data_IF_027426422126
#
_entry.id   IF_027426422126
#
_cell.length_a   1.000
_cell.length_b   1.000
_cell.length_c   1.000
_cell.angle_alpha   90.00
_cell.angle_beta   90.00
_cell.angle_gamma   90.00
#
_symmetry.space_group_name_H-M   'P 1'
#
loop_
_entity.id
_entity.type
_entity.pdbx_description
1 polymer ?
#
# COMPACT_ATOMS: atom_id res chain seq x y z
N UNK A 1 12.32 23.30 -13.06
CA UNK A 1 12.04 22.16 -14.09
C UNK A 1 12.38 20.61 -13.53
N UNK A 2 13.43 20.63 -12.70
CA UNK A 2 13.97 19.36 -11.84
C UNK A 2 12.44 18.77 -11.53
N UNK A 3 12.15 19.44 -10.38
CA UNK A 3 10.61 19.14 -9.59
C UNK A 3 9.32 18.67 -11.13
N UNK A 4 9.06 19.64 -12.02
CA UNK A 4 8.25 19.02 -12.95
C UNK A 4 8.35 17.72 -13.41
N UNK A 5 10.14 17.89 -13.72
CA UNK A 5 10.72 16.27 -14.91
C UNK A 5 10.52 14.97 -13.80
N UNK A 6 10.68 15.34 -12.47
CA UNK A 6 10.40 14.12 -11.25
C UNK A 6 9.37 13.83 -11.48
N UNK A 7 8.17 14.48 -11.49
CA UNK A 7 6.58 14.47 -11.19
C UNK A 7 6.27 13.86 -12.83
N UNK A 8 6.93 14.16 -13.79
CA UNK A 8 6.20 13.53 -14.80
C UNK A 8 6.75 11.92 -15.19
N UNK A 9 8.23 12.39 -14.99
CA UNK A 9 8.89 10.82 -15.10
C UNK A 9 8.44 9.74 -14.49
N UNK A 10 8.08 10.15 -12.59
CA UNK A 10 7.16 9.43 -12.06
C UNK A 10 5.64 8.90 -12.62
N UNK A 11 4.56 10.15 -12.89
CA UNK A 11 3.89 9.51 -13.69
C UNK A 11 3.44 8.77 -15.04
N UNK A 12 4.67 9.02 -15.56
CA UNK A 12 4.83 7.64 -16.70
C UNK A 12 5.15 6.42 -16.21
N UNK A 13 6.31 6.15 -15.61
CA UNK A 13 6.40 5.45 -15.01
C UNK A 13 5.17 4.79 -14.04
N UNK A 14 4.80 4.75 -13.23
CA UNK A 14 3.73 4.62 -12.45
C UNK A 14 2.62 3.86 -13.59
N UNK A 15 2.37 5.25 -14.26
CA UNK A 15 0.92 4.90 -15.52
C UNK A 15 1.57 3.90 -16.22
N UNK A 16 2.86 3.09 -16.57
CA UNK A 16 3.17 2.13 -17.52
C UNK A 16 2.53 0.63 -16.42
N UNK A 17 3.33 0.57 -15.45
CA UNK A 17 3.10 -0.25 -14.64
C UNK A 17 1.61 -0.29 -14.52
N UNK A 18 1.19 0.82 -14.09
CA UNK A 18 -0.75 0.54 -13.29
C UNK A 18 -1.12 -0.39 -14.96
N UNK A 19 -1.15 0.23 -16.14
CA UNK A 19 -1.68 -0.26 -17.69
C UNK A 19 -1.39 -1.81 -17.73
N UNK A 20 0.05 -2.17 -17.33
CA UNK A 20 0.17 -3.70 -17.75
C UNK A 20 -0.29 -4.39 -16.72
N UNK A 21 -0.45 -4.08 -15.63
CA UNK A 21 -1.15 -4.70 -13.95
C UNK A 21 -2.52 -5.01 -13.98
N UNK A 22 -3.40 -3.57 -14.99
CA UNK A 22 -4.72 -3.76 -14.78
C UNK A 22 -4.69 -5.00 -15.68
N UNK A 23 -4.46 -5.26 -16.89
CA UNK A 23 -4.16 -6.15 -18.37
C UNK A 23 -4.22 -7.24 -17.72
N UNK A 24 -3.20 -7.59 -16.95
CA UNK A 24 -1.95 -9.03 -16.84
C UNK A 24 -2.51 -9.52 -15.46
N UNK A 25 -2.40 -8.88 -14.12
CA UNK A 25 -2.62 -9.62 -12.89
C UNK A 25 -3.87 -10.29 -12.59
N UNK A 26 -4.95 -9.99 -13.16
CA UNK A 26 -6.09 -10.74 -12.63
C UNK A 26 -6.15 -12.19 -13.70
N UNK A 27 -5.45 -12.77 -14.53
CA UNK A 27 -5.14 -13.88 -14.51
C UNK A 27 -4.31 -14.80 -13.90
N UNK A 28 -4.46 -15.85 -13.98
CA UNK A 28 -3.79 -17.32 -13.39
C UNK A 28 -2.40 -17.42 -13.02
N UNK A 29 -1.89 -17.35 -14.23
CA UNK A 29 -0.23 -16.86 -14.30
C UNK A 29 0.41 -16.16 -12.72
N UNK A 30 -0.27 -15.24 -12.77
CA UNK A 30 0.27 -14.34 -12.42
C UNK A 30 0.04 -14.30 -10.28
N UNK A 31 -0.61 -16.01 -9.85
CA UNK A 31 -0.39 -15.87 -8.67
C UNK A 31 0.54 -16.34 -7.83
N UNK A 32 1.02 -17.04 -8.82
CA UNK A 32 2.43 -18.62 -7.82
C UNK A 32 3.34 -17.66 -8.57
N UNK A 33 4.24 -17.36 -7.91
CA UNK A 33 5.80 -16.92 -8.60
C UNK A 33 6.76 -18.49 -8.68
N UNK A 34 7.04 -18.77 -7.90
CA UNK A 34 7.47 -20.16 -6.88
C UNK A 34 6.59 -21.08 -6.53
N UNK A 35 6.98 -22.49 -6.40
CA UNK A 35 6.95 -23.70 -5.36
C UNK A 35 7.99 -24.17 -4.68
N UNK A 36 8.42 -24.34 -3.74
CA UNK A 36 9.71 -24.95 -2.93
C UNK A 36 9.01 -25.92 -2.44
N UNK A 37 9.88 -27.54 -2.78
CA UNK A 37 9.48 -28.21 -2.58
C UNK A 37 10.23 -28.58 -0.93
N UNK A 38 9.53 -29.07 -0.04
CA UNK A 38 9.23 -28.96 1.42
C UNK A 38 9.62 -30.54 1.96
N UNK A 39 8.92 -31.05 1.68
CA UNK A 39 8.35 -32.56 2.84
C UNK A 39 8.31 -33.32 1.72
N UNK A 40 8.14 -34.84 1.31
CA UNK A 40 7.75 -36.17 0.84
C UNK A 40 6.73 -36.31 1.45
N UNK A 41 5.18 -36.86 0.95
CA UNK A 41 4.26 -37.68 1.24
C UNK A 41 4.27 -38.95 1.26
N UNK A 42 3.34 -39.86 1.51
CA UNK A 42 2.87 -41.00 1.15
C UNK A 42 3.45 -41.90 -0.43
N UNK A 43 2.61 -41.08 -0.89
CA UNK A 43 3.25 -41.53 -2.42
C UNK A 43 4.25 -41.29 -2.88
N UNK A 44 5.31 -40.43 -2.70
CA UNK A 44 6.70 -39.97 -2.78
C UNK A 44 6.33 -38.75 -3.55
N UNK A 45 5.55 -37.88 -3.64
CA UNK A 45 5.49 -36.78 -4.62
C UNK A 45 5.57 -35.59 -3.03
N UNK A 46 6.25 -34.34 -3.31
CA UNK A 46 6.66 -33.72 -2.97
C UNK A 46 5.58 -32.47 -2.49
N UNK A 47 5.08 -32.36 -1.54
CA UNK A 47 4.38 -31.23 -0.69
C UNK A 47 5.15 -29.38 -0.33
N UNK A 48 5.24 -28.93 -1.57
CA UNK A 48 5.47 -27.35 -1.53
C UNK A 48 4.84 -26.05 -1.18
N UNK A 49 5.67 -25.37 -0.59
CA UNK A 49 5.22 -24.05 -0.21
C UNK A 49 4.68 -22.96 -1.29
N UNK A 50 3.82 -22.34 -1.66
CA UNK A 50 3.85 -20.98 -2.87
C UNK A 50 4.23 -20.20 -2.42
N UNK A 51 5.31 -19.71 -3.53
CA UNK A 51 5.46 -18.09 -3.49
C UNK A 51 4.60 -17.12 -4.43
N UNK A 52 4.16 -16.63 -3.91
CA UNK A 52 3.33 -15.45 -4.26
C UNK A 52 3.76 -14.22 -4.81
N UNK A 53 2.90 -13.73 -6.30
CA UNK A 53 2.85 -12.37 -6.88
C UNK A 53 2.11 -10.99 -5.78
N UNK A 54 1.16 -11.20 -4.97
CA UNK A 54 0.95 -10.78 -3.74
C UNK A 54 1.79 -9.87 -2.95
N UNK A 55 3.07 -11.24 -2.25
CA UNK A 55 3.92 -10.54 -1.46
C UNK A 55 4.97 -9.68 -2.12
N UNK A 56 5.62 -10.00 -3.28
CA UNK A 56 6.53 -9.67 -4.65
C UNK A 56 6.00 -8.46 -4.53
N UNK A 57 4.45 -8.25 -4.88
CA UNK A 57 4.06 -6.53 -5.61
C UNK A 57 3.92 -5.90 -4.23
N UNK A 58 3.35 -5.77 -3.06
CA UNK A 58 3.30 -5.81 -1.50
C UNK A 58 4.47 -5.22 -1.47
N UNK A 59 5.67 -5.67 -1.32
CA UNK A 59 6.52 -5.31 -0.82
C UNK A 59 7.40 -4.63 -1.37
N UNK A 60 7.27 -4.60 -2.86
CA UNK A 60 7.88 -3.32 -3.93
C UNK A 60 7.15 -2.30 -3.87
N UNK A 61 5.89 -2.05 -3.31
CA UNK A 61 5.02 -0.98 -3.01
C UNK A 61 5.34 -0.05 -1.86
N UNK A 62 5.55 -1.25 -0.67
CA UNK A 62 6.50 -0.73 0.61
C UNK A 62 7.81 -0.12 0.14
N UNK A 63 8.52 -0.98 -0.31
CA UNK A 63 9.69 0.31 -0.73
C UNK A 63 9.82 1.00 -1.35
N UNK A 64 8.82 1.09 -2.49
CA UNK A 64 8.56 2.92 -3.07
C UNK A 64 7.96 3.75 -2.40
N UNK A 65 7.03 3.66 -1.27
CA UNK A 65 6.79 4.02 -0.29
C UNK A 65 7.54 4.42 0.46
N UNK A 66 8.72 3.79 1.00
CA UNK A 66 9.47 4.35 1.82
C UNK A 66 10.49 5.36 1.18
N UNK A 67 10.84 4.96 0.46
CA UNK A 67 11.53 5.49 -0.74
C UNK A 67 11.23 6.93 -0.86
N UNK A 68 10.33 7.56 -1.30
CA UNK A 68 9.54 8.42 -1.79
C UNK A 68 9.44 9.22 -0.58
N UNK A 69 9.16 8.57 0.75
CA UNK A 69 9.26 9.55 2.09
C UNK A 69 10.68 9.70 2.52
N UNK A 70 11.92 9.20 1.97
CA UNK A 70 12.91 9.39 2.01
C UNK A 70 13.19 10.62 1.38
N UNK A 71 13.04 10.59 0.06
CA UNK A 71 13.43 11.93 -1.36
C UNK A 71 12.96 12.86 -0.69
N UNK A 72 11.39 12.94 0.10
CA UNK A 72 11.12 14.05 0.49
C UNK A 72 11.10 14.87 1.57
N UNK A 73 11.53 13.85 2.46
CA UNK A 73 12.29 14.23 4.03
C UNK A 73 13.85 14.64 3.88
N UNK A 74 14.37 14.17 2.68
CA UNK A 74 16.24 14.26 2.28
C UNK A 74 15.62 15.51 1.34
N UNK A 75 15.19 15.76 1.10
CA UNK A 75 14.97 17.28 0.51
C UNK A 75 14.99 18.38 1.37
N UNK A 76 14.88 17.97 2.27
CA UNK A 76 15.03 19.03 3.96
C UNK A 76 16.31 18.90 4.42
N UNK A 77 16.75 17.94 3.98
CA UNK A 77 17.69 17.96 4.72
C UNK A 77 18.35 17.11 6.23
N UNK A 78 16.99 16.47 6.54
CA UNK A 78 16.84 15.97 7.70
C UNK A 78 17.55 14.42 7.67
N UNK A 79 18.49 14.29 9.51
CA UNK A 79 19.10 13.17 9.32
C UNK A 79 18.49 11.79 9.08
N UNK A 80 19.08 10.84 8.48
CA UNK A 80 18.85 9.86 8.02
C UNK A 80 18.42 9.06 9.51
N UNK A 81 19.26 9.11 10.38
CA UNK A 81 19.19 8.48 11.55
C UNK A 81 17.73 8.33 12.56
N UNK A 82 17.68 9.78 12.63
CA UNK A 82 16.62 10.37 13.47
C UNK A 82 14.97 10.12 12.53
N UNK A 83 15.04 9.68 10.82
CA UNK A 83 13.64 9.92 10.26
C UNK A 83 13.64 8.21 10.12
N UNK A 84 15.23 7.25 9.93
CA UNK A 84 14.69 5.53 10.30
C UNK A 84 14.17 5.39 11.70
N UNK A 85 14.80 6.34 12.75
CA UNK A 85 14.30 6.07 14.24
C UNK A 85 12.46 5.93 14.42
N UNK A 86 12.18 7.38 14.01
CA UNK A 86 10.62 7.30 14.08
C UNK A 86 9.79 6.53 12.99
N UNK A 87 10.57 6.59 11.87
CA UNK A 87 10.03 4.89 10.80
C UNK A 87 9.98 3.75 11.48
N UNK A 88 10.79 3.65 11.93
CA UNK A 88 10.76 2.18 12.93
C UNK A 88 9.99 2.05 14.09
N UNK A 89 10.16 3.05 14.33
CA UNK A 89 8.67 3.23 15.77
C UNK A 89 7.21 3.09 15.26
N UNK A 90 7.16 4.46 14.11
CA UNK A 90 5.98 4.08 13.41
C UNK A 90 5.31 2.61 13.13
N UNK A 91 6.58 2.02 12.41
CA UNK A 91 6.01 1.07 11.95
C UNK A 91 5.31 -0.20 12.50
N UNK A 92 6.86 -0.38 14.38
CA UNK A 92 5.96 -1.00 14.79
C UNK A 92 4.76 -1.08 15.58
N UNK A 93 4.55 -0.22 15.85
CA UNK A 93 3.61 0.76 16.43
C UNK A 93 1.99 0.51 15.71
N UNK A 94 2.01 0.87 14.06
CA UNK A 94 1.42 0.10 13.24
C UNK A 94 1.09 -1.37 13.13
N UNK A 95 2.14 -1.75 13.66
CA UNK A 95 1.71 -3.18 12.60
C UNK A 95 0.93 -3.94 14.06
N UNK A 96 1.38 -3.65 15.39
CA UNK A 96 0.83 -3.84 16.69
C UNK A 96 -0.53 -3.56 16.44
N UNK A 97 -0.88 -2.60 16.46
CA UNK A 97 -2.26 -1.47 16.20
C UNK A 97 -2.82 -2.19 15.32
N UNK A 98 -2.68 -2.70 14.14
CA UNK A 98 -3.33 -3.65 12.81
C UNK A 98 -3.80 -4.53 13.30
N UNK A 99 -3.12 -5.18 13.85
CA UNK A 99 -3.38 -6.56 14.56
C UNK A 99 -4.80 -6.48 15.75
N UNK A 100 -4.92 -5.44 16.54
CA UNK A 100 -5.02 -4.97 18.08
C UNK A 100 -6.76 -4.75 17.28
N UNK A 101 -6.44 -3.81 16.40
CA UNK A 101 -7.75 -3.07 15.31
C UNK A 101 -8.97 -4.29 14.67
N UNK A 102 -7.97 -5.21 13.97
CA UNK A 102 -8.46 -5.80 13.40
C UNK A 102 -9.13 -7.10 13.92
N UNK A 103 -8.60 -7.68 15.51
CA UNK A 103 -8.93 -8.09 15.79
C UNK A 103 -10.22 -7.63 16.92
N UNK A 104 -10.65 -6.88 17.25
CA UNK A 104 -11.82 -5.46 17.31
C UNK A 104 -12.65 -6.03 16.27
N UNK A 105 -12.52 -5.21 15.45
CA UNK A 105 -13.35 -5.25 14.44
C UNK A 105 -14.04 -6.13 13.42
N UNK A 106 -12.69 -6.64 13.51
CA UNK A 106 -13.13 -8.34 12.03
C UNK A 106 -13.61 -9.41 12.89
N UNK A 107 -13.10 -9.73 14.06
CA UNK A 107 -13.27 -10.78 15.21
C UNK A 107 -12.15 -11.93 15.14
N UNK A 108 -11.57 -11.38 13.99
CA UNK A 108 -10.77 -12.50 13.16
C UNK A 108 -8.99 -12.45 14.22
N UNK A 109 -8.82 -13.31 14.92
CA UNK A 109 -7.43 -13.51 15.28
C UNK A 109 -6.03 -13.08 14.37
N UNK A 110 -5.84 -13.56 13.41
CA UNK A 110 -4.85 -13.71 12.08
C UNK A 110 -4.99 -12.68 11.04
N UNK A 111 -5.97 -11.88 11.20
CA UNK A 111 -5.82 -10.64 10.16
C UNK A 111 -5.76 -9.22 10.54
N UNK A 112 -4.85 -8.82 8.96
CA UNK A 112 -4.11 -7.36 9.29
C UNK A 112 -5.23 -6.12 9.06
N UNK A 113 -5.48 -5.30 9.23
CA UNK A 113 -5.96 -4.05 8.70
C UNK A 113 -5.17 -3.19 8.49
N UNK A 114 -5.20 -2.41 6.96
CA UNK A 114 -4.45 -1.43 6.54
C UNK A 114 -4.87 -0.19 7.02
N UNK A 115 -6.66 -0.22 7.35
CA UNK A 115 -7.32 1.22 7.43
C UNK A 115 -7.19 1.60 9.16
N UNK A 116 -7.13 0.13 10.25
CA UNK A 116 -6.74 0.58 11.68
C UNK A 116 -5.02 0.90 11.50
N UNK A 117 -4.69 0.79 10.75
CA UNK A 117 -3.19 0.74 10.96
C UNK A 117 -2.86 2.53 10.12
N UNK A 118 -3.61 3.03 9.44
CA UNK A 118 -3.20 4.17 8.90
C UNK A 118 -4.10 4.98 9.64
N UNK A 119 -5.45 4.86 10.74
CA UNK A 119 -5.44 5.92 11.72
C UNK A 119 -4.70 6.07 12.90
N UNK A 120 -4.36 4.79 13.23
CA UNK A 120 -3.30 4.82 14.48
C UNK A 120 -2.17 5.83 13.67
N UNK A 121 -1.54 5.51 12.63
CA UNK A 121 -0.14 6.03 12.62
C UNK A 121 -0.49 7.48 11.94
N UNK A 122 -1.78 7.87 12.07
CA UNK A 122 -2.39 9.96 11.66
C UNK A 122 -2.67 10.06 12.81
N UNK A 123 -2.88 8.61 14.55
CA UNK A 123 -2.55 9.96 14.98
C UNK A 123 -1.75 9.82 15.98
N UNK A 124 -0.84 8.84 16.13
CA UNK A 124 0.07 8.10 16.87
C UNK A 124 1.94 9.47 16.46
N UNK A 125 1.93 9.62 14.76
CA UNK A 125 2.90 10.37 14.09
C UNK A 125 3.07 11.24 14.77
N UNK A 126 2.40 12.63 14.91
CA UNK A 126 2.37 14.27 15.37
C UNK A 126 2.99 13.41 17.02
N UNK A 127 2.59 12.53 17.66
CA UNK A 127 3.05 12.46 19.00
C UNK A 127 4.23 11.92 18.88
N UNK A 128 4.87 11.33 18.85
CA UNK A 128 6.16 10.33 18.48
C UNK A 128 7.45 11.36 17.89
N UNK A 129 6.62 12.83 16.40
CA UNK A 129 7.26 13.37 16.30
C UNK A 129 7.58 14.58 17.50
N UNK A 130 6.28 14.65 18.03
CA UNK A 130 6.68 15.93 19.29
C UNK A 130 7.58 15.49 20.91
N UNK A 131 7.45 13.86 20.64
CA UNK A 131 8.11 13.33 21.73
C UNK A 131 9.42 13.59 21.73
N UNK A 132 10.10 13.28 20.22
CA UNK A 132 11.42 12.77 19.70
C UNK A 132 11.91 13.85 19.31
N UNK A 133 11.02 15.07 19.49
CA UNK A 133 11.58 16.73 19.15
C UNK A 133 11.85 16.96 20.60
N UNK A 134 11.57 16.15 21.58
CA UNK A 134 11.71 16.97 22.94
C UNK A 134 13.27 16.36 23.47
N UNK A 135 14.13 15.56 23.03
CA UNK A 135 15.39 15.17 22.84
C UNK A 135 16.28 15.34 21.91
N UNK A 136 15.86 15.38 20.85
CA UNK A 136 16.53 15.42 19.19
C UNK A 136 16.98 16.89 19.20
N UNK A 137 18.61 17.14 19.46
CA UNK A 137 18.83 18.32 18.34
C UNK A 137 18.29 19.29 17.96
N UNK A 138 18.07 18.05 17.02
CA UNK A 138 17.54 18.39 15.68
C UNK A 138 16.45 18.32 15.79
N UNK A 139 15.62 19.38 15.35
CA UNK A 139 13.92 19.20 15.79
C UNK A 139 13.40 18.58 13.99
N UNK A 140 12.84 17.43 14.07
CA UNK A 140 12.28 16.95 12.89
C UNK A 140 10.99 18.26 12.45
N UNK A 141 10.48 18.58 11.53
CA UNK A 141 9.83 19.23 11.03
C UNK A 141 8.28 18.80 10.57
N UNK A 142 7.41 18.43 12.00
CA UNK A 142 5.92 18.27 11.87
C UNK A 142 5.54 18.26 10.96
N UNK A 143 4.95 19.19 10.09
CA UNK A 143 4.21 19.06 9.26
C UNK A 143 4.83 18.85 7.84
N UNK A 144 5.80 19.02 7.17
CA UNK A 144 6.83 18.56 6.45
C UNK A 144 6.54 16.81 6.79
N UNK A 145 7.12 16.53 7.56
CA UNK A 145 7.04 15.05 7.84
C UNK A 145 5.66 14.33 7.83
N UNK A 146 4.82 14.93 8.32
CA UNK A 146 3.27 14.45 8.06
C UNK A 146 2.51 14.34 6.57
N UNK A 147 2.99 15.48 5.59
CA UNK A 147 2.98 15.53 4.77
C UNK A 147 3.60 15.02 3.45
N UNK A 148 4.81 14.32 4.29
CA UNK A 148 5.96 13.42 3.38
C UNK A 148 4.99 11.63 3.89
N UNK A 149 5.08 11.35 4.62
CA UNK A 149 4.37 10.25 5.29
C UNK A 149 2.74 10.06 4.30
N UNK A 150 1.93 11.13 4.56
CA UNK A 150 0.37 11.10 3.91
C UNK A 150 0.69 10.56 2.39
N UNK A 151 1.69 11.49 1.35
CA UNK A 151 2.28 10.97 0.14
C UNK A 151 2.52 9.74 0.31
N UNK A 152 3.42 9.39 0.30
CA UNK A 152 3.99 8.38 0.68
C UNK A 152 2.93 7.12 0.85
N UNK A 153 2.24 6.83 2.14
CA UNK A 153 1.08 6.22 2.32
C UNK A 153 -0.16 5.83 1.14
N UNK A 154 -0.38 7.34 0.66
CA UNK A 154 -1.50 7.38 -0.99
C UNK A 154 -0.04 6.14 -1.73
N UNK A 155 1.03 6.84 -2.24
CA UNK A 155 1.05 6.15 -3.23
C UNK A 155 1.94 4.28 -3.14
N UNK A 156 1.99 4.30 -1.63
CA UNK A 156 2.26 2.50 -0.97
C UNK A 156 1.10 2.06 -0.94
N UNK A 157 -0.09 2.70 -0.68
CA UNK A 157 -1.20 1.27 -0.96
C UNK A 157 -1.84 1.36 -2.21
N UNK A 158 -1.81 3.02 -3.12
CA UNK A 158 -2.18 2.37 -4.38
C UNK A 158 -1.60 1.64 -5.27
N UNK A 159 -0.28 1.81 -5.30
CA UNK A 159 0.76 0.36 -5.70
C UNK A 159 0.15 -1.08 -4.71
N UNK A 160 -0.01 -0.86 -3.99
CA UNK A 160 -0.43 -2.43 -3.08
C UNK A 160 -1.61 -2.65 -3.17
N UNK A 161 -2.58 -2.15 -3.85
CA UNK A 161 -3.62 -2.69 -4.51
C UNK A 161 -3.86 -3.14 -5.56
N UNK A 162 -2.30 -3.22 -6.64
CA UNK A 162 -1.57 -4.07 -8.13
C UNK A 162 -1.37 -5.85 -7.18
N UNK A 163 -1.22 -5.73 -5.93
CA UNK A 163 -0.97 -7.14 -5.29
C UNK A 163 -2.40 -7.73 -4.57
N UNK A 164 -3.40 -7.02 -4.01
CA UNK A 164 -5.09 -7.45 -4.73
C UNK A 164 -5.57 -7.53 -5.46
N UNK A 165 -5.30 -7.53 -6.30
CA UNK A 165 -5.33 -7.38 -8.08
C UNK A 165 -4.71 -8.98 -8.39
N UNK A 166 -3.51 -9.10 -8.23
CA UNK A 166 -2.76 -10.52 -8.52
C UNK A 166 -3.57 -11.64 -7.83
N UNK A 167 -3.80 -10.82 -6.62
CA UNK A 167 -4.47 -12.23 -5.48
C UNK A 167 -5.97 -12.50 -5.61
N UNK A 168 -6.56 -11.87 -5.81
CA UNK A 168 -7.94 -11.72 -6.11
C UNK A 168 -8.91 -11.22 -4.83
N UNK A 169 -8.24 -10.28 -3.97
CA UNK A 169 -8.72 -10.08 -2.95
C UNK A 169 -9.20 -8.43 -2.71
N UNK A 170 -10.27 -8.15 -1.89
CA UNK A 170 -10.48 -6.78 -2.02
C UNK A 170 -11.61 -6.40 -3.34
N UNK A 171 -12.20 -7.57 -3.86
CA UNK A 171 -13.05 -7.09 -5.20
C UNK A 171 -14.14 -6.30 -5.12
N UNK A 172 -14.47 -6.29 -5.95
CA UNK A 172 -15.54 -5.17 -6.35
C UNK A 172 -16.98 -6.15 -6.33
N UNK A 173 -18.32 -5.33 -6.25
CA UNK A 173 -19.74 -6.42 -6.38
C UNK A 173 -19.48 -6.60 -7.96
N UNK A 174 -20.17 -7.98 -8.40
CA UNK A 174 -20.71 -7.81 -10.25
C UNK A 174 -21.35 -6.54 -10.56
N UNK A 175 -21.21 -6.50 -11.88
CA UNK A 175 -21.70 -5.40 -12.26
C UNK A 175 -23.21 -5.30 -12.55
N UNK A 176 -23.87 -6.19 -12.31
CA UNK A 176 -24.93 -6.35 -12.34
C UNK A 176 -25.92 -6.02 -11.12
N UNK A 177 -24.45 -6.00 -10.04
CA UNK A 177 -25.22 -5.93 -8.81
C UNK A 177 -25.21 -4.14 -8.14
N UNK A 178 -24.28 -3.34 -9.10
CA UNK A 178 -23.80 -2.01 -8.99
C UNK A 178 -24.73 -1.07 -9.17
N UNK A 179 -25.13 -0.16 -8.86
CA UNK A 179 -26.02 1.28 -9.50
C UNK A 179 -26.03 1.30 -10.71
N UNK A 180 -27.08 1.17 -11.57
CA UNK A 180 -27.31 1.00 -13.01
C UNK A 180 -25.86 1.99 -13.93
N UNK A 181 -26.31 3.02 -13.22
CA UNK A 181 -25.39 4.40 -13.81
C UNK A 181 -23.65 3.81 -13.98
N UNK A 182 -23.70 3.22 -12.79
CA UNK A 182 -22.28 2.85 -11.94
C UNK A 182 -21.64 1.59 -13.43
N UNK A 183 -22.96 0.61 -13.60
CA UNK A 183 -22.36 -0.47 -14.33
C UNK A 183 -22.45 -0.15 -15.15
N UNK A 184 -22.99 0.66 -16.46
CA UNK A 184 -22.69 1.13 -17.48
C UNK A 184 -21.85 1.65 -17.94
N UNK A 185 -21.08 3.02 -16.51
CA UNK A 185 -19.99 3.86 -17.30
C UNK A 185 -18.85 2.64 -16.95
N UNK A 186 -18.42 1.49 -15.92
CA UNK A 186 -17.48 0.62 -16.16
C UNK A 186 -17.97 -0.95 -16.92
N UNK A 187 -18.40 -0.84 -17.17
CA UNK A 187 -18.80 -2.25 -17.69
C UNK A 187 -17.32 -2.71 -18.86
N UNK A 188 -17.10 -1.57 -19.66
CA UNK A 188 -15.87 -1.75 -20.46
C UNK A 188 -14.44 -1.97 -19.47
N UNK A 189 -14.70 -1.42 -18.18
CA UNK A 189 -12.99 -1.26 -17.43
C UNK A 189 -13.30 -2.24 -16.43
N UNK A 190 -14.31 -3.15 -16.54
CA UNK A 190 -14.44 -3.97 -15.43
C UNK A 190 -13.36 -5.28 -15.34
N UNK A 191 -13.28 -5.66 -14.41
CA UNK A 191 -12.11 -6.87 -13.69
C UNK A 191 -12.90 -8.22 -13.97
N UNK A 192 -12.05 -8.95 -14.51
CA UNK A 192 -12.36 -10.74 -14.73
C UNK A 192 -11.24 -11.32 -14.02
N UNK A 193 -11.45 -12.76 -13.40
CA UNK A 193 -10.52 -12.98 -12.59
C UNK A 193 -10.49 -14.68 -13.13
N UNK A 194 -8.95 -15.07 -13.50
CA UNK A 194 -9.02 -16.55 -13.87
C UNK A 194 -8.28 -17.08 -12.89
N UNK A 195 -8.63 -18.39 -13.03
CA UNK A 195 -7.77 -19.21 -12.12
C UNK A 195 -8.56 -19.64 -10.68
N UNK A 196 -8.93 -21.10 -10.61
CA UNK A 196 -9.04 -21.66 -8.92
C UNK A 196 -8.54 -21.22 -7.47
N UNK A 197 -7.47 -20.55 -7.46
CA UNK A 197 -6.28 -20.10 -6.70
C UNK A 197 -6.37 -18.64 -6.11
N UNK A 198 -7.55 -18.10 -7.22
CA UNK A 198 -7.85 -16.81 -6.93
C UNK A 198 -8.81 -16.62 -5.85
N UNK A 199 -8.70 -15.80 -4.70
CA UNK A 199 -9.44 -15.39 -3.35
C UNK A 199 -11.13 -15.06 -3.88
N UNK A 200 -11.17 -14.57 -4.79
CA UNK A 200 -12.32 -14.08 -5.02
C UNK A 200 -13.10 -15.67 -5.78
N UNK A 201 -12.52 -16.42 -6.63
CA UNK A 201 -12.91 -17.88 -7.09
C UNK A 201 -13.08 -18.83 -5.59
N UNK A 202 -12.37 -19.12 -4.91
CA UNK A 202 -12.57 -20.24 -3.92
C UNK A 202 -13.16 -19.60 -2.98
N UNK A 203 -13.43 -18.20 -2.61
CA UNK A 203 -14.25 -17.40 -1.45
C UNK A 203 -16.22 -17.59 -2.11
N UNK A 204 -15.64 -17.30 -3.47
CA UNK A 204 -17.21 -16.78 -3.80
C UNK A 204 -17.73 -17.29 -5.21
N UNK A 205 -17.21 -18.29 -5.42
CA UNK A 205 -16.96 -18.78 -6.76
C UNK A 205 -17.25 -17.92 -8.03
N UNK A 206 -16.51 -16.86 -8.11
CA UNK A 206 -17.25 -15.66 -9.33
C UNK A 206 -15.92 -16.05 -10.27
N UNK A 207 -15.55 -17.12 -10.13
CA UNK A 207 -14.17 -17.13 -11.38
C UNK A 207 -15.29 -17.07 -13.02
N UNK A 208 -14.66 -16.45 -13.67
CA UNK A 208 -14.71 -15.52 -14.95
C UNK A 208 -15.80 -14.36 -15.11
N UNK A 209 -16.54 -14.14 -13.86
CA UNK A 209 -17.52 -12.95 -13.62
C UNK A 209 -16.65 -11.41 -13.62
N UNK A 210 -17.54 -10.67 -14.54
CA UNK A 210 -17.45 -9.21 -14.69
C UNK A 210 -17.45 -8.41 -13.14
N UNK A 211 -16.31 -7.97 -12.60
CA UNK A 211 -16.36 -7.19 -11.34
C UNK A 211 -16.21 -5.49 -11.43
N UNK A 212 -16.87 -4.73 -10.71
CA UNK A 212 -16.18 -3.72 -10.78
C UNK A 212 -15.06 -3.35 -10.25
N UNK A 213 -13.64 -2.55 -10.91
CA UNK A 213 -12.50 -2.06 -11.18
C UNK A 213 -12.16 -1.44 -9.72
N UNK A 214 -12.72 -2.26 -8.48
CA UNK A 214 -12.17 -1.09 -7.42
C UNK A 214 -10.78 -1.14 -7.25
N UNK A 215 -9.71 -1.94 -7.38
CA UNK A 215 -8.80 -2.05 -7.14
C UNK A 215 -7.90 -0.96 -7.99
N UNK A 216 -8.46 -1.59 -9.17
CA UNK A 216 -7.50 -0.34 -10.25
C UNK A 216 -8.14 1.23 -10.07
N UNK A 217 -9.62 1.59 -9.89
CA UNK A 217 -9.74 2.81 -9.61
C UNK A 217 -8.88 3.16 -8.24
N UNK A 218 -9.22 2.30 -7.14
CA UNK A 218 -7.94 2.76 -5.92
C UNK A 218 -6.19 3.18 -6.50
N UNK A 219 -5.83 2.53 -7.10
CA UNK A 219 -4.84 2.23 -7.56
C UNK A 219 -4.49 3.97 -8.23
N UNK A 220 -5.27 4.24 -9.59
CA UNK A 220 -5.61 5.83 -10.17
C UNK A 220 -5.10 6.30 -9.07
N UNK A 221 -6.52 6.62 -8.41
CA UNK A 221 -6.73 7.59 -7.38
C UNK A 221 -5.71 8.03 -6.59
N UNK A 222 -4.95 6.58 -5.83
CA UNK A 222 -3.87 7.18 -4.86
C UNK A 222 -2.44 7.18 -5.53
N UNK A 223 -2.17 6.91 -6.25
CA UNK A 223 -1.07 7.47 -6.67
C UNK A 223 -1.03 8.68 -7.89
N UNK A 224 -2.32 9.00 -8.39
CA UNK A 224 -2.33 10.24 -8.41
C UNK A 224 -2.80 11.32 -7.75
N UNK A 225 -3.01 11.09 -6.37
CA UNK A 225 -3.09 11.59 -5.44
C UNK A 225 -1.88 11.96 -4.47
N UNK A 226 -0.93 10.65 -4.49
CA UNK A 226 0.62 11.27 -4.39
C UNK A 226 1.30 11.75 -5.22
N UNK A 227 1.09 11.97 -6.20
CA UNK A 227 1.82 12.44 -7.54
C UNK A 227 1.70 14.01 -7.58
N UNK A 228 0.13 14.67 -6.79
CA UNK A 228 -0.04 15.75 -6.85
C UNK A 228 0.51 16.27 -5.26
N UNK A 229 0.23 15.51 -4.10
CA UNK A 229 1.27 15.92 -3.14
C UNK A 229 2.64 16.27 -3.11
N UNK A 230 3.04 15.54 -4.08
CA UNK A 230 4.53 15.64 -4.21
C UNK A 230 4.59 16.77 -4.48
N UNK A 231 4.16 16.74 -5.61
CA UNK A 231 3.84 18.40 -6.31
C UNK A 231 4.37 19.68 -5.74
N UNK A 232 2.88 19.48 -4.66
CA UNK A 232 2.77 20.53 -3.78
C UNK A 232 3.96 20.43 -2.35
N UNK A 233 4.52 19.17 -2.20
CA UNK A 233 4.84 19.51 -1.27
C UNK A 233 6.26 20.04 -1.98
N UNK A 234 7.32 20.00 -3.11
CA UNK A 234 8.08 20.02 -3.53
C UNK A 234 8.15 21.48 -4.12
N UNK A 235 6.70 22.28 -3.65
CA UNK A 235 6.53 24.05 -3.84
C UNK A 235 6.26 24.44 -2.48
N UNK A 236 6.53 23.94 -1.35
CA UNK A 236 6.75 24.23 -0.17
C UNK A 236 5.45 24.04 0.78
N UNK A 237 4.31 23.80 -0.07
CA UNK A 237 2.69 23.87 0.19
C UNK A 237 2.61 22.65 1.40
N UNK A 238 3.36 22.30 2.29
CA UNK A 238 3.17 21.05 3.31
C UNK A 238 1.76 20.69 3.85
N UNK A 239 0.86 22.23 3.96
CA UNK A 239 -0.11 21.88 4.68
C UNK A 239 -1.35 21.32 3.86
N UNK A 240 -1.56 22.06 2.72
CA UNK A 240 -2.33 21.73 0.94
C UNK A 240 -1.61 20.12 1.10
N UNK A 241 -0.67 19.56 0.95
CA UNK A 241 -0.17 18.88 0.39
C UNK A 241 -0.70 17.08 1.84
N UNK A 242 -0.46 17.48 3.07
CA UNK A 242 -1.09 16.79 4.16
C UNK A 242 -2.62 16.59 3.75
N UNK A 243 -3.17 17.42 3.73
CA UNK A 243 -4.64 17.55 3.96
C UNK A 243 -5.51 17.12 2.61
N UNK A 244 -4.85 17.70 1.41
CA UNK A 244 -5.30 16.67 0.08
C UNK A 244 -4.75 15.32 -0.06
N UNK A 245 -3.67 14.93 0.64
CA UNK A 245 -3.65 13.38 0.34
C UNK A 245 -4.40 12.47 1.18
N UNK A 246 -4.46 13.20 2.74
CA UNK A 246 -5.78 12.67 3.89
C UNK A 246 -7.10 12.66 2.82
N UNK A 247 -7.53 13.85 2.84
CA UNK A 247 -8.67 13.96 2.55
C UNK A 247 -9.50 12.94 1.59
N UNK A 248 -8.58 13.19 0.28
CA UNK A 248 -8.73 12.14 -0.83
C UNK A 248 -8.67 10.67 -0.02
N UNK A 249 -7.30 10.27 0.43
CA UNK A 249 -7.78 8.70 0.51
C UNK A 249 -8.59 8.06 1.49
N UNK A 250 -9.01 8.99 3.03
CA UNK A 250 -10.16 8.69 3.65
C UNK A 250 -10.94 8.87 3.26
N UNK A 251 -11.45 10.26 2.06
CA UNK A 251 -12.90 9.86 1.52
C UNK A 251 -13.28 8.95 0.59
N UNK A 252 -12.06 8.20 -0.08
CA UNK A 252 -12.21 7.39 -1.16
C UNK A 252 -12.38 6.03 -0.17
N UNK A 253 -11.73 5.92 1.06
CA UNK A 253 -11.83 4.72 1.75
C UNK A 253 -13.36 4.33 2.21
N UNK A 254 -14.07 5.67 2.62
CA UNK A 254 -15.60 5.62 3.03
C UNK A 254 -15.97 5.64 1.65
N UNK A 255 -16.48 5.45 0.38
CA UNK A 255 -16.45 5.57 -0.69
C UNK A 255 -16.60 4.09 -1.27
N UNK A 256 -15.29 3.92 -1.40
CA UNK A 256 -15.07 2.32 -2.08
C UNK A 256 -15.22 1.11 -1.36
N UNK A 257 -15.44 1.26 -0.21
CA UNK A 257 -16.12 0.54 0.69
C UNK A 257 -17.80 -0.06 0.48
N UNK A 258 -18.70 0.89 -0.39
CA UNK A 258 -19.57 0.50 -0.68
C UNK A 258 -19.95 -0.52 -2.04
N UNK A 259 -18.82 -0.56 -2.72
CA UNK A 259 -18.39 -1.20 -4.01
C UNK A 259 -17.86 -2.17 -3.90
N UNK A 260 -17.11 -2.40 -2.75
CA UNK A 260 -16.45 -4.14 -2.42
C UNK A 260 -18.06 -5.45 -1.58
N UNK A 261 -17.18 -5.91 -2.19
CA UNK A 261 -18.15 -7.33 -2.12
C UNK A 261 -17.29 -8.85 -1.01
N UNK A 262 -15.78 -8.45 -0.54
CA UNK A 262 -15.24 -8.90 0.31
C UNK A 262 -16.09 -8.51 1.63
N UNK A 263 -16.09 -9.59 2.57
CA UNK A 263 -16.65 -9.57 4.11
C UNK A 263 -15.85 -9.01 4.58
N UNK A 264 -15.95 -7.59 5.46
CA UNK A 264 -15.46 -6.92 6.44
C UNK A 264 -15.73 -6.59 7.87
N UNK A 265 -16.80 -7.35 8.04
CA UNK A 265 -17.51 -7.02 9.30
C UNK A 265 -19.32 -6.71 9.27
N UNK A 266 -20.06 -6.83 10.26
CA UNK A 266 -21.36 -6.64 10.02
C UNK A 266 -21.41 -5.20 10.22
N UNK A 267 -22.47 -4.57 9.35
CA UNK A 267 -22.87 -3.40 9.40
C UNK A 267 -23.45 -2.31 8.25
N UNK A 268 -24.47 -1.59 7.83
CA UNK A 268 -24.51 -0.79 7.48
C UNK A 268 -23.19 0.48 6.37
N UNK A 269 -22.86 1.06 7.73
CA UNK A 269 -21.66 1.83 7.68
C UNK A 269 -20.26 0.74 8.45
N UNK A 270 -19.72 0.98 8.29
CA UNK A 270 -18.23 -0.16 8.52
C UNK A 270 -17.67 0.77 9.76
N UNK A 271 -16.69 0.18 10.49
CA UNK A 271 -16.00 0.68 11.36
C UNK A 271 -14.70 1.70 10.57
N UNK A 272 -14.27 1.53 9.50
CA UNK A 272 -13.26 2.09 8.41
C UNK A 272 -13.86 3.32 7.93
N UNK A 273 -15.27 3.81 7.48
CA UNK A 273 -15.91 4.62 7.35
C UNK A 273 -15.90 5.31 7.91
N UNK A 274 -16.10 5.06 9.69
CA UNK A 274 -16.18 5.97 10.66
C UNK A 274 -14.91 6.45 10.91
N UNK A 275 -13.28 5.73 10.94
CA UNK A 275 -12.66 5.78 11.47
C UNK A 275 -11.60 7.15 10.44
N UNK A 276 -12.54 6.87 9.11
CA UNK A 276 -11.67 7.53 7.98
C UNK A 276 -12.49 9.12 8.00
N UNK A 277 -13.75 9.58 8.51
CA UNK A 277 -14.38 10.79 8.62
C UNK A 277 -13.43 11.25 9.82
N UNK A 278 -12.87 10.08 11.12
CA UNK A 278 -12.37 10.85 12.35
C UNK A 278 -11.28 11.41 11.59
N UNK A 279 -9.96 10.78 11.15
CA UNK A 279 -8.94 10.60 10.74
C UNK A 279 -9.05 12.46 9.66
N UNK A 280 -10.48 12.59 8.72
CA UNK A 280 -10.56 13.81 8.00
C UNK A 280 -10.25 15.06 8.95
N UNK A 281 -11.09 14.63 9.62
CA UNK A 281 -11.10 15.90 11.00
C UNK A 281 -9.70 15.99 11.79
N UNK A 282 -8.82 15.24 12.33
CA UNK A 282 -8.29 15.38 13.07
C UNK A 282 -6.61 15.65 12.31
N UNK A 283 -7.02 15.65 10.67
CA UNK A 283 -5.76 16.07 10.07
C UNK A 283 -6.28 17.75 9.85
N UNK A 284 -7.11 18.39 9.23
CA UNK A 284 -7.55 19.55 9.40
C UNK A 284 -6.97 20.40 10.77
N UNK A 285 -7.70 19.31 12.00
CA UNK A 285 -7.31 19.95 13.60
C UNK A 285 -6.11 20.28 13.51
N UNK A 286 -5.58 19.32 13.17
CA UNK A 286 -3.80 19.32 13.51
C UNK A 286 -3.03 20.60 12.24
N UNK A 287 -3.98 20.85 11.37
CA UNK A 287 -3.06 21.98 10.39
C UNK A 287 -4.04 23.15 11.08
N UNK A 288 -5.12 23.41 11.61
CA UNK A 288 -5.50 24.66 12.78
C UNK A 288 -4.28 25.09 14.04
N UNK A 289 -3.98 23.81 14.37
CA UNK A 289 -3.28 23.96 15.82
C UNK A 289 -1.59 24.05 15.04
N UNK A 290 -1.14 23.55 14.19
CA UNK A 290 0.27 24.05 13.68
C UNK A 290 0.66 25.30 13.27
N UNK A 291 1.67 25.29 14.24
CA UNK A 291 2.37 26.73 14.45
C UNK A 291 2.80 27.41 12.72
N UNK A 292 2.23 28.42 12.26
CA UNK A 292 2.29 29.55 10.97
C UNK A 292 3.77 29.55 11.17
N UNK A 293 4.69 28.45 10.70
CA UNK A 293 6.25 28.50 10.87
C UNK A 293 6.76 28.22 9.36
N UNK A 294 7.33 29.33 8.73
CA UNK A 294 8.00 29.14 7.47
C UNK A 294 8.92 28.16 7.26
N UNK A 295 8.56 26.99 6.84
CA UNK A 295 9.82 26.19 6.76
C UNK A 295 10.34 26.49 5.34
N UNK A 296 11.51 25.40 5.63
CA UNK A 296 12.44 25.71 4.21
C UNK A 296 12.10 25.23 3.02
N UNK A 297 12.37 25.52 1.85
CA UNK A 297 11.91 24.92 0.61
C UNK A 297 12.43 23.98 0.65
N UNK A 298 11.82 23.18 0.05
CA UNK A 298 12.49 21.44 -0.44
C UNK A 298 13.59 21.56 -1.45
N UNK A 299 14.29 21.09 -1.93
CA UNK A 299 15.82 21.45 -2.32
C UNK A 299 15.50 18.92 -3.21
N UNK A 300 14.70 18.91 -4.10
CA UNK A 300 14.51 17.73 -5.02
C UNK A 300 16.00 17.00 -4.76
N UNK A 301 17.08 17.63 -5.43
CA UNK A 301 18.13 17.24 -5.73
C UNK A 301 19.08 16.63 -4.81
N UNK A 302 19.09 17.34 -3.51
CA UNK A 302 19.22 16.65 -2.38
C UNK A 302 18.36 15.50 -1.84
N UNK A 303 17.33 15.49 -1.68
CA UNK A 303 16.41 14.19 -1.65
C UNK A 303 16.75 13.00 -2.63
N UNK A 304 16.84 13.26 -3.65
CA UNK A 304 17.38 12.10 -4.88
C UNK A 304 18.75 11.62 -4.32
N UNK A 305 19.59 12.74 -4.15
CA UNK A 305 21.46 12.43 -3.67
C UNK A 305 21.50 11.49 -2.30
N UNK A 306 20.52 11.33 -1.37
CA UNK A 306 20.65 10.73 -0.32
C UNK A 306 19.75 9.29 -0.75
N UNK A 307 19.35 8.87 -1.90
CA UNK A 307 18.97 7.58 -2.45
C UNK A 307 20.65 6.92 -2.64
N UNK A 308 20.96 7.59 -2.86
CA UNK A 308 22.74 6.84 -3.28
C UNK A 308 23.76 6.35 -1.83
N UNK A 309 22.82 6.51 -0.91
CA UNK A 309 23.67 6.53 0.39
C UNK A 309 23.86 4.86 0.52
N UNK A 310 25.07 4.11 0.78
CA UNK A 310 24.86 2.97 0.81
C UNK A 310 23.90 1.99 2.17
N UNK A 311 24.03 2.53 3.08
CA UNK A 311 23.44 2.43 4.60
C UNK A 311 21.45 2.63 3.94
N UNK A 312 21.13 4.03 3.34
CA UNK A 312 20.18 3.47 2.73
C UNK A 312 19.74 2.57 2.20
N UNK A 313 20.06 2.59 0.91
CA UNK A 313 20.34 1.07 -0.02
C UNK A 313 19.82 -0.39 0.87
N UNK A 314 21.30 -0.53 1.75
CA UNK A 314 20.86 -1.89 1.90
C UNK A 314 20.09 -1.84 3.71
N UNK A 315 19.70 -0.92 4.08
CA UNK A 315 18.21 -0.63 4.67
C UNK A 315 16.84 -1.11 3.98
N UNK A 316 16.66 -0.55 2.74
CA UNK A 316 15.54 -0.79 1.66
C UNK A 316 15.51 -2.23 1.37
N UNK A 317 16.63 -3.02 0.64
CA UNK A 317 16.82 -4.40 0.41
C UNK A 317 16.73 -5.00 2.03
N UNK A 318 17.05 -4.84 3.49
CA UNK A 318 16.87 -5.98 4.34
C UNK A 318 15.15 -5.51 4.76
N UNK A 319 14.42 -4.37 4.62
CA UNK A 319 12.95 -4.40 4.51
C UNK A 319 12.23 -4.90 3.46
N UNK A 320 12.56 -4.69 2.39
CA UNK A 320 11.71 -5.55 1.26
C UNK A 320 12.01 -7.49 1.25
N UNK A 321 13.36 -7.80 1.82
CA UNK A 321 13.76 -9.28 2.19
C UNK A 321 12.77 -9.54 3.28
N UNK A 322 12.70 -8.68 4.37
CA UNK A 322 11.70 -9.32 5.44
C UNK A 322 10.47 -9.21 5.43
N UNK A 323 10.40 -8.15 4.49
CA UNK A 323 8.54 -8.31 4.43
C UNK A 323 7.90 -9.45 2.96
N UNK A 324 9.10 -9.60 2.27
CA UNK A 324 8.65 -11.19 1.49
C UNK A 324 8.97 -11.89 1.86
N UNK A 325 9.93 -11.81 2.54
CA UNK A 325 9.44 -13.74 3.39
C UNK A 325 8.49 -13.64 4.31
N UNK A 326 7.83 -12.04 4.63
CA UNK A 326 6.71 -12.56 5.75
C UNK A 326 5.22 -12.52 4.33
N UNK A 327 5.02 -11.77 3.40
CA UNK A 327 4.43 -11.68 2.44
C UNK A 327 3.85 -12.57 1.76
N UNK A 328 5.52 -13.19 0.68
CA UNK A 328 5.63 -13.48 -0.09
C UNK A 328 4.93 -15.45 -0.01
N UNK A 329 5.37 -16.03 0.87
CA UNK A 329 4.79 -17.05 1.82
C UNK A 329 3.10 -17.06 1.70
N UNK A 330 2.57 -17.76 0.80
CA UNK A 330 1.14 -18.23 0.80
C UNK A 330 1.09 -19.38 2.42
N UNK A 331 -0.18 -19.39 2.69
CA UNK A 331 -0.66 -19.57 4.14
C UNK A 331 -1.89 -20.28 3.47
N UNK A 332 -2.58 -20.16 2.04
CA UNK A 332 -3.72 -20.47 1.81
C UNK A 332 -3.85 -21.34 1.02
N UNK A 333 -2.80 -21.55 -0.10
CA UNK A 333 -2.81 -22.75 -1.22
C UNK A 333 -1.24 -23.09 -0.86
N UNK A 334 -1.18 -24.74 -1.55
CA UNK A 334 -0.23 -25.47 -1.40
C UNK A 334 0.51 -26.34 -2.59
N UNK A 335 1.13 -26.69 -3.12
CA UNK A 335 1.37 -27.63 -4.44
C UNK A 335 1.98 -28.88 -4.01
N UNK A 336 1.26 -29.82 -5.22
CA UNK A 336 2.45 -31.08 -5.37
C UNK A 336 2.90 -31.15 -6.31
N UNK A 337 4.34 -31.89 -6.00
CA UNK A 337 5.35 -30.89 -7.19
C UNK A 337 6.49 -32.25 -7.13
N UNK A 338 6.59 -33.14 -8.43
CA UNK A 338 7.28 -34.48 -9.43
C UNK A 338 8.63 -33.85 -9.87
N UNK A 339 9.60 -35.04 -9.23
CA UNK A 339 11.22 -34.36 -10.08
C UNK A 339 11.04 -35.55 -10.86
N UNK A 340 11.02 -35.47 -12.17
CA UNK A 340 11.37 -36.40 -12.88
C UNK A 340 13.05 -36.32 -13.66
N UNK A 341 13.87 -37.45 -13.62
CA UNK A 341 15.03 -37.60 -14.74
C UNK A 341 14.81 -37.65 -15.79
N UNK A 342 15.49 -36.65 -16.97
CA UNK A 342 14.97 -36.47 -18.51
C UNK A 342 16.49 -37.80 -18.98
N UNK A 343 15.68 -39.05 -19.24
CA UNK A 343 16.42 -39.57 -20.00
C UNK A 343 16.94 -39.50 -21.15
N UNK A 344 16.49 -38.97 -21.98
CA UNK A 344 17.02 -38.47 -23.31
C UNK A 344 18.04 -37.70 -23.38
N UNK A 345 18.61 -37.16 -22.66
CA UNK A 345 19.77 -36.48 -22.08
C UNK A 345 20.91 -37.40 -21.09
N UNK A 346 20.54 -38.15 -21.56
CA UNK A 346 22.03 -39.09 -20.62
C UNK A 346 22.17 -40.22 -21.91
#
# INVERSE_FOLDING_TARGET
MVNELFILGSAVCFALILLWSFKHLPRERWQIIAAVPVKKDQTGLWCGINITYYGFIITSAQATAVSMFFILMGALNVSHGDLAIILIGLLFLCLAASKIVARIVEGKKNTFTVGGASFIGLISAPLIIWFFNGFSHDSVPMLPFLAAASISHAIGEGLGRLACLSFGCCYGKPIGKVHPFMGKLFEHFSVVFEGKTKKITYEAGMEGVKVFPIQSATSILYVSTGLIGTYLYLNGRYASAFLFTVAVTQGWRFFSEMLRADYRGRGKITAYQFMSLIGTLLAAGFQAYAPHTSWPRPNLVNGIRQLWNPGWIIFLQILWVTLFFYFGRSRVTDSTIAFNVRHDMT
#
